data_IF_735384932390
#
_entry.id   IF_735384932390
#
_cell.length_a   1.000
_cell.length_b   1.000
_cell.length_c   1.000
_cell.angle_alpha   90.00
_cell.angle_beta   90.00
_cell.angle_gamma   90.00
#
_symmetry.space_group_name_H-M   'P 1'
#
loop_
_entity.id
_entity.type
_entity.pdbx_description
1 polymer ?
#
# COMPACT_ATOMS: atom_id res chain seq x y z
N UNK A 1 18.06 51.11 14.05
CA UNK A 1 16.85 51.26 12.67
C UNK A 1 17.30 50.28 11.88
N UNK A 2 16.53 49.25 12.09
CA UNK A 2 16.50 47.37 10.99
C UNK A 2 16.49 48.32 9.62
N UNK A 3 17.11 48.03 8.31
CA UNK A 3 16.84 48.67 7.42
C UNK A 3 16.35 47.50 6.19
N UNK A 4 16.04 46.19 6.94
CA UNK A 4 14.81 45.31 6.00
C UNK A 4 13.80 45.37 6.74
N UNK A 5 12.39 45.93 5.59
CA UNK A 5 11.37 45.88 5.90
C UNK A 5 10.89 44.85 4.94
N UNK A 6 10.61 43.44 5.77
CA UNK A 6 10.36 42.15 5.54
C UNK A 6 8.85 42.32 5.02
N UNK A 7 7.94 43.42 4.05
CA UNK A 7 6.62 42.82 3.54
C UNK A 7 6.62 41.37 4.02
N UNK A 8 5.52 41.02 4.59
CA UNK A 8 5.09 39.66 4.85
C UNK A 8 5.03 39.14 3.38
N UNK A 9 5.40 38.17 3.14
CA UNK A 9 4.81 37.82 1.83
C UNK A 9 3.56 37.64 1.62
N UNK A 10 2.90 38.04 0.76
CA UNK A 10 1.23 37.97 0.23
C UNK A 10 0.99 36.74 -0.72
N UNK A 11 -0.26 36.08 0.31
CA UNK A 11 -0.14 34.50 -0.58
C UNK A 11 -1.11 34.50 -1.47
N UNK A 12 -0.75 35.03 -2.60
CA UNK A 12 -1.41 34.99 -4.02
C UNK A 12 -2.39 33.56 -4.50
N UNK A 13 -2.50 32.80 -4.06
CA UNK A 13 -2.77 31.83 -4.85
C UNK A 13 -2.98 30.18 -3.80
N UNK A 14 -4.07 29.75 -3.67
CA UNK A 14 -4.09 28.26 -3.05
C UNK A 14 -3.91 27.40 -3.96
N UNK A 15 -2.86 27.03 -3.81
CA UNK A 15 -2.82 25.47 -4.31
C UNK A 15 -3.21 24.42 -3.83
N UNK A 16 -3.80 24.30 -3.11
CA UNK A 16 -4.73 22.72 -3.02
C UNK A 16 -5.49 23.07 -3.27
N UNK A 17 -5.93 21.87 -4.35
CA UNK A 17 -6.93 22.12 -5.39
C UNK A 17 -8.13 21.48 -5.38
N UNK A 18 -9.05 22.13 -4.27
CA UNK A 18 -10.01 22.05 -3.43
C UNK A 18 -11.58 22.54 -4.31
N UNK A 19 -10.56 23.58 -5.36
CA UNK A 19 -11.37 24.31 -5.73
C UNK A 19 -12.32 23.08 -7.43
N UNK A 20 -11.06 22.38 -8.23
CA UNK A 20 -11.46 21.97 -9.37
C UNK A 20 -12.23 20.46 -8.35
N UNK A 21 -11.78 19.87 -7.56
CA UNK A 21 -12.47 19.10 -6.45
C UNK A 21 -13.56 19.31 -6.20
N UNK A 22 -13.65 20.32 -5.50
CA UNK A 22 -15.22 20.79 -4.99
C UNK A 22 -16.27 20.99 -6.21
N UNK A 23 -15.65 21.89 -7.36
CA UNK A 23 -16.51 21.82 -8.61
C UNK A 23 -16.67 20.76 -8.86
N UNK A 24 -16.16 19.68 -8.53
CA UNK A 24 -16.09 18.04 -9.85
C UNK A 24 -17.12 17.56 -8.94
N UNK A 25 -16.73 17.83 -7.55
CA UNK A 25 -17.65 17.26 -6.08
C UNK A 25 -19.10 17.92 -6.37
N UNK A 26 -19.35 19.23 -6.72
CA UNK A 26 -20.60 19.67 -6.67
C UNK A 26 -21.37 19.45 -8.09
N UNK A 27 -20.97 19.06 -9.36
CA UNK A 27 -21.35 19.00 -10.29
C UNK A 27 -21.85 17.01 -10.86
N UNK A 28 -21.33 16.41 -9.97
CA UNK A 28 -21.18 15.12 -9.81
C UNK A 28 -22.43 14.58 -8.44
N UNK A 29 -22.90 15.24 -7.40
CA UNK A 29 -23.58 14.83 -6.82
C UNK A 29 -23.16 13.23 -5.68
N UNK A 30 -22.23 14.29 -4.39
CA UNK A 30 -22.15 13.14 -3.91
C UNK A 30 -20.72 11.65 -3.66
N UNK A 31 -20.37 11.62 -5.07
CA UNK A 31 -19.07 11.08 -4.82
C UNK A 31 -17.89 11.05 -4.45
N UNK A 32 -17.67 12.01 -3.52
CA UNK A 32 -16.16 12.15 -2.74
C UNK A 32 -16.17 10.80 -1.52
N UNK A 33 -15.18 10.31 -2.14
CA UNK A 33 -14.49 9.26 -1.05
C UNK A 33 -13.10 9.92 -0.58
N UNK A 34 -13.58 10.09 1.04
CA UNK A 34 -12.69 10.32 1.74
C UNK A 34 -11.85 9.47 2.62
N UNK A 35 -10.65 9.55 3.27
CA UNK A 35 -10.06 8.73 3.67
C UNK A 35 -9.75 7.46 4.59
N UNK A 36 -11.45 7.82 5.90
CA UNK A 36 -12.43 7.65 6.52
C UNK A 36 -12.92 6.76 6.03
N UNK A 37 -13.79 6.91 4.67
CA UNK A 37 -14.84 6.05 3.94
C UNK A 37 -14.19 5.04 3.08
N UNK A 38 -13.02 5.58 2.33
CA UNK A 38 -12.02 4.80 1.93
C UNK A 38 -11.54 3.02 2.77
N UNK A 39 -11.21 3.56 4.06
CA UNK A 39 -10.79 2.61 4.73
C UNK A 39 -11.81 1.75 5.11
N UNK A 40 -12.93 1.81 5.58
CA UNK A 40 -13.93 1.14 5.63
C UNK A 40 -13.97 -0.63 4.14
N UNK A 41 -13.44 0.10 2.99
CA UNK A 41 -13.32 -0.99 2.50
C UNK A 41 -11.97 -1.67 2.70
N UNK A 42 -12.19 -3.03 2.38
CA UNK A 42 -11.31 -4.76 3.24
C UNK A 42 -10.20 -4.27 1.97
N UNK A 43 -10.25 -4.08 1.35
CA UNK A 43 -9.18 -4.13 0.22
C UNK A 43 -8.58 -2.70 0.00
N UNK A 44 -9.02 -1.92 0.13
CA UNK A 44 -8.25 -0.25 0.34
C UNK A 44 -7.33 -0.70 1.91
N UNK A 45 -7.88 -1.54 2.80
CA UNK A 45 -7.45 -1.32 4.35
C UNK A 45 -6.46 -1.92 4.08
N UNK A 46 -6.88 -3.46 3.62
CA UNK A 46 -5.67 -4.28 3.29
C UNK A 46 -4.11 -3.75 2.32
N UNK A 47 -4.32 -3.08 1.37
CA UNK A 47 -3.34 -2.52 0.35
C UNK A 47 -2.60 -1.35 0.78
N UNK A 48 -3.41 -0.21 2.09
CA UNK A 48 -2.27 0.55 2.62
C UNK A 48 -2.00 0.30 4.02
N UNK A 49 -2.74 -1.14 4.48
CA UNK A 49 -2.27 -1.04 5.66
C UNK A 49 -0.54 -2.21 5.29
N UNK A 50 -0.36 -2.65 4.16
CA UNK A 50 0.46 -3.43 3.64
C UNK A 50 1.71 -2.38 2.85
N UNK A 51 1.50 -1.96 2.13
CA UNK A 51 2.27 -0.79 1.74
C UNK A 51 2.74 0.38 2.33
N UNK A 52 2.21 0.68 3.19
CA UNK A 52 2.30 1.60 4.54
C UNK A 52 3.54 0.79 5.41
N UNK A 53 3.01 -0.41 5.98
CA UNK A 53 4.03 -1.31 6.62
C UNK A 53 5.06 -1.88 6.33
N UNK A 54 4.95 -1.66 4.52
CA UNK A 54 6.82 -2.21 4.33
C UNK A 54 7.49 -1.00 3.82
N UNK A 55 6.93 0.21 3.22
CA UNK A 55 7.43 1.31 3.66
C UNK A 55 8.34 1.97 4.73
N UNK A 56 7.71 1.40 5.59
CA UNK A 56 7.93 1.57 7.32
C UNK A 56 9.11 0.75 7.37
N UNK A 57 8.94 -0.25 6.96
CA UNK A 57 10.18 -1.29 7.71
C UNK A 57 11.40 -1.15 6.57
N UNK A 58 11.61 -0.40 5.47
CA UNK A 58 12.54 -0.18 4.61
C UNK A 58 13.48 0.77 4.86
N UNK A 59 14.57 0.11 5.45
CA UNK A 59 16.07 0.92 6.23
C UNK A 59 16.32 1.73 5.11
N UNK A 60 16.35 3.08 5.90
CA UNK A 60 16.57 4.68 5.34
C UNK A 60 18.03 4.77 5.49
N UNK A 61 18.97 4.89 5.18
CA UNK A 61 19.90 5.37 6.05
C UNK A 61 20.88 6.95 5.10
N UNK A 62 21.04 7.45 6.10
CA UNK A 62 21.79 8.76 5.40
C UNK A 62 23.32 8.95 6.09
N UNK A 63 23.68 9.60 5.01
CA UNK A 63 25.84 9.97 5.29
C UNK A 63 25.87 11.05 6.47
N UNK A 64 24.74 11.41 6.82
CA UNK A 64 25.03 12.01 8.10
C UNK A 64 24.28 11.66 9.25
N UNK A 65 25.49 11.47 10.85
CA UNK A 65 24.94 10.78 11.65
C UNK A 65 23.21 11.34 12.47
N UNK A 66 23.23 13.29 12.08
CA UNK A 66 21.98 13.71 12.28
C UNK A 66 21.38 13.52 12.00
N UNK A 67 21.12 13.03 10.40
CA UNK A 67 20.21 13.36 9.68
C UNK A 67 19.23 12.01 9.94
N UNK A 68 20.39 10.80 10.09
CA UNK A 68 20.11 9.32 10.58
C UNK A 68 19.01 9.05 11.78
N UNK A 69 19.65 10.22 12.86
CA UNK A 69 19.20 10.22 14.34
C UNK A 69 17.57 10.74 13.98
N UNK A 70 17.18 11.64 13.62
CA UNK A 70 16.00 12.39 12.58
C UNK A 70 15.25 11.29 12.04
N UNK A 71 15.58 10.32 11.08
CA UNK A 71 14.87 9.38 10.54
C UNK A 71 14.81 8.18 11.70
N UNK A 72 15.49 7.71 12.39
CA UNK A 72 15.36 7.10 13.33
C UNK A 72 14.35 7.64 13.93
N UNK A 73 14.31 8.72 14.79
CA UNK A 73 13.36 9.01 15.91
C UNK A 73 12.86 10.14 15.47
N UNK A 74 11.72 10.07 14.59
CA UNK A 74 11.37 11.67 14.26
C UNK A 74 10.09 12.28 15.16
N UNK A 75 9.56 11.45 16.12
CA UNK A 75 8.72 12.05 16.72
C UNK A 75 9.26 11.96 18.29
N UNK A 76 8.11 12.54 19.09
CA UNK A 76 8.08 12.93 20.22
C UNK A 76 6.71 12.19 20.84
N UNK A 77 6.11 11.80 19.97
CA UNK A 77 4.74 11.57 20.64
C UNK A 77 5.00 9.38 20.24
N UNK A 78 4.88 9.31 18.94
CA UNK A 78 5.28 7.93 18.36
C UNK A 78 6.86 7.21 18.40
N UNK A 79 6.58 6.23 18.35
CA UNK A 79 7.93 5.32 17.42
C UNK A 79 8.05 5.20 16.43
N UNK A 80 9.19 5.33 15.83
CA UNK A 80 9.79 5.77 14.68
C UNK A 80 8.75 4.70 13.59
N UNK A 81 8.56 3.80 13.15
CA UNK A 81 8.03 2.69 12.86
C UNK A 81 6.36 3.69 12.62
N UNK A 82 5.45 3.55 13.86
CA UNK A 82 4.56 4.09 13.62
C UNK A 82 4.35 5.40 13.06
N UNK A 83 5.37 6.39 13.35
CA UNK A 83 5.42 7.68 12.85
C UNK A 83 5.46 7.81 10.99
N UNK A 84 6.05 6.67 10.93
CA UNK A 84 6.29 6.52 9.16
C UNK A 84 5.23 5.63 8.52
N UNK A 85 4.71 4.72 9.29
CA UNK A 85 3.24 4.34 8.45
C UNK A 85 2.40 5.11 8.22
N UNK A 86 2.19 5.84 9.17
CA UNK A 86 1.29 7.07 9.50
C UNK A 86 1.33 8.01 8.30
N UNK A 87 2.71 8.41 7.88
CA UNK A 87 2.98 9.28 7.07
C UNK A 87 3.26 8.39 5.72
N UNK A 88 2.61 7.54 5.66
CA UNK A 88 3.07 6.66 4.25
C UNK A 88 1.64 5.84 3.89
N UNK A 89 0.82 5.82 5.27
CA UNK A 89 -0.30 5.66 5.39
C UNK A 89 -1.17 6.78 4.41
N UNK A 90 -1.01 8.27 5.21
CA UNK A 90 -1.53 9.17 4.74
C UNK A 90 -0.97 9.55 3.04
N UNK A 91 0.11 9.44 2.82
CA UNK A 91 0.81 9.78 1.22
C UNK A 91 -0.55 8.55 0.10
N UNK A 92 -0.46 7.54 0.51
CA UNK A 92 -1.12 6.63 -0.30
C UNK A 92 -2.68 6.67 -0.37
N UNK A 93 -3.54 7.63 0.60
CA UNK A 93 -4.48 8.17 1.11
C UNK A 93 -4.71 9.65 0.10
N UNK A 94 -4.28 10.50 0.45
CA UNK A 94 -4.09 11.62 -0.17
C UNK A 94 -3.67 12.09 -1.36
N UNK A 95 -2.87 10.79 -1.15
CA UNK A 95 -1.44 11.44 -2.38
C UNK A 95 -0.27 12.12 -2.43
N UNK A 96 -0.42 13.15 -0.63
CA UNK A 96 0.63 13.64 -0.38
C UNK A 96 0.57 13.52 1.05
N UNK A 97 1.26 14.00 1.88
CA UNK A 97 1.68 13.53 3.21
C UNK A 97 2.62 14.98 3.93
N UNK A 98 2.22 14.88 5.24
CA UNK A 98 2.84 16.33 5.60
C UNK A 98 3.52 16.17 7.08
N UNK A 99 4.90 16.97 7.32
CA UNK A 99 4.51 16.88 8.72
C UNK A 99 5.94 18.33 9.36
N UNK A 100 5.23 19.33 10.24
CA UNK A 100 6.26 19.85 10.77
C UNK A 100 7.16 19.53 11.28
N UNK A 101 8.60 20.51 10.93
CA UNK A 101 10.20 20.64 11.21
C UNK A 101 10.33 21.37 12.59
N UNK A 102 10.44 20.79 13.81
CA UNK A 102 10.55 21.58 14.96
C UNK A 102 12.17 21.60 14.86
N UNK A 103 12.84 23.14 14.29
CA UNK A 103 13.62 23.24 14.57
C UNK A 103 14.67 24.46 15.36
N UNK A 104 15.68 23.81 15.85
CA UNK A 104 16.53 25.04 16.87
C UNK A 104 16.84 26.67 15.77
N UNK A 105 17.40 27.18 16.39
CA UNK A 105 18.01 28.24 16.24
C UNK A 105 19.07 28.31 14.83
N UNK A 106 19.61 26.93 15.13
CA UNK A 106 20.47 26.89 14.12
C UNK A 106 20.22 25.90 12.96
N UNK A 107 19.06 26.05 13.01
CA UNK A 107 18.09 24.63 11.95
C UNK A 107 18.12 23.57 11.97
N UNK A 108 18.58 22.72 13.01
CA UNK A 108 18.50 21.18 13.35
C UNK A 108 17.13 21.06 13.96
N UNK A 109 17.02 20.04 12.86
CA UNK A 109 15.58 19.27 13.41
C UNK A 109 15.90 18.95 14.69
N UNK A 110 14.61 18.74 15.70
CA UNK A 110 14.89 18.63 16.82
C UNK A 110 13.39 17.62 16.79
N UNK A 111 12.60 17.73 16.17
CA UNK A 111 11.66 16.47 15.90
C UNK A 111 10.60 16.82 15.20
N UNK A 112 10.07 15.90 14.15
CA UNK A 112 9.22 16.48 13.11
C UNK A 112 7.70 15.89 14.16
N UNK A 113 6.55 16.69 13.74
CA UNK A 113 5.37 16.53 13.86
C UNK A 113 4.26 16.13 12.95
N UNK A 114 4.12 14.79 12.66
CA UNK A 114 2.74 14.64 11.87
C UNK A 114 1.84 15.37 11.56
N UNK A 115 1.37 16.18 10.53
CA UNK A 115 -0.05 16.75 10.23
C UNK A 115 -0.91 15.96 8.93
N UNK A 116 -2.07 15.99 9.28
CA UNK A 116 -3.22 15.92 8.36
C UNK A 116 -2.91 16.61 7.54
N UNK A 117 -3.46 16.22 6.61
CA UNK A 117 -3.81 17.14 4.82
C UNK A 117 -4.79 18.34 5.48
N UNK A 118 -5.99 17.99 6.16
CA UNK A 118 -7.18 18.67 6.56
C UNK A 118 -6.14 19.79 7.70
N UNK A 119 -5.05 19.67 7.84
CA UNK A 119 -4.50 20.64 8.89
C UNK A 119 -3.61 21.49 8.52
N UNK A 120 -3.35 21.30 6.79
CA UNK A 120 -2.56 21.88 6.09
C UNK A 120 -3.06 22.34 4.54
N UNK A 121 -2.99 24.09 4.85
CA UNK A 121 -3.24 25.52 3.27
C UNK A 121 -2.01 25.15 2.73
N UNK A 122 -1.32 24.86 1.04
CA UNK A 122 -0.39 25.32 0.38
C UNK A 122 -0.48 26.14 -0.23
N UNK A 123 0.24 27.22 -0.72
CA UNK A 123 -0.18 28.60 -1.26
C UNK A 123 1.60 29.00 -1.89
N UNK A 124 1.37 29.23 -3.31
CA UNK A 124 2.38 29.88 -4.28
C UNK A 124 2.40 31.29 -3.53
N UNK A 125 3.85 31.77 -3.26
CA UNK A 125 4.34 33.02 -2.90
C UNK A 125 3.80 33.68 -4.44
N UNK A 126 3.26 34.87 -4.16
CA UNK A 126 3.11 35.79 -5.49
C UNK A 126 4.25 36.19 -6.40
N UNK A 127 5.27 35.78 -6.13
CA UNK A 127 7.09 36.21 -7.25
C UNK A 127 7.10 34.65 -7.48
N UNK A 128 6.17 33.50 -7.28
CA UNK A 128 6.73 32.10 -7.65
C UNK A 128 7.88 31.43 -7.21
N UNK A 129 8.68 31.88 -5.99
CA UNK A 129 10.04 31.60 -5.67
C UNK A 129 9.65 30.36 -5.09
N UNK A 130 8.66 30.27 -4.09
CA UNK A 130 7.87 29.02 -3.48
C UNK A 130 6.58 28.69 -2.72
N UNK A 131 6.90 27.66 -1.90
CA UNK A 131 5.50 27.42 -1.15
C UNK A 131 5.66 27.89 0.09
N UNK A 132 4.72 28.21 0.61
CA UNK A 132 4.00 28.75 2.10
C UNK A 132 3.15 27.84 2.42
N UNK A 133 3.24 27.57 3.81
CA UNK A 133 2.08 26.93 4.52
C UNK A 133 1.29 27.18 5.65
N UNK A 134 0.05 27.33 5.42
CA UNK A 134 -0.75 27.62 7.20
C UNK A 134 -1.29 25.83 7.27
N UNK A 135 -0.56 26.21 8.94
CA UNK A 135 -0.58 25.19 9.58
C UNK A 135 -1.28 25.04 10.89
N UNK A 136 -2.96 24.40 10.54
CA UNK A 136 -3.50 24.05 12.37
C UNK A 136 -3.11 23.30 12.87
N UNK A 137 -2.27 23.85 14.37
CA UNK A 137 -1.89 22.47 15.17
C UNK A 137 -3.19 21.87 16.05
N UNK A 138 -3.06 20.65 16.20
CA UNK A 138 -3.71 20.07 17.52
C UNK A 138 -3.84 21.14 18.91
N UNK A 139 -2.17 21.37 19.19
CA UNK A 139 -2.54 21.62 20.36
C UNK A 139 -2.80 23.39 20.63
N UNK A 140 -3.83 23.62 21.71
CA UNK A 140 -4.58 25.07 22.00
C UNK A 140 -3.22 26.01 22.03
N UNK A 141 -2.12 25.79 22.72
CA UNK A 141 -1.13 26.77 23.31
C UNK A 141 -0.58 27.57 21.29
N UNK A 142 -0.19 26.44 20.43
CA UNK A 142 0.06 26.78 18.90
C UNK A 142 -0.75 27.68 18.19
N UNK A 143 -1.66 26.95 18.22
CA UNK A 143 -2.84 27.26 17.63
C UNK A 143 -2.43 27.24 16.04
N UNK A 144 -2.97 28.33 14.70
CA UNK A 144 -2.70 28.27 13.57
C UNK A 144 -0.84 29.05 13.61
N UNK A 145 -0.17 28.48 12.91
CA UNK A 145 0.95 28.95 12.19
C UNK A 145 0.78 29.28 10.72
N UNK A 146 0.59 30.83 10.30
CA UNK A 146 0.29 31.11 9.01
C UNK A 146 2.20 31.45 8.26
N UNK A 147 2.34 31.14 6.99
CA UNK A 147 3.62 31.61 6.42
C UNK A 147 4.40 30.25 6.56
N UNK A 148 4.49 29.54 7.12
CA UNK A 148 5.51 28.67 7.44
C UNK A 148 6.09 28.17 5.93
N UNK A 149 7.54 28.72 6.33
CA UNK A 149 8.39 28.27 4.56
C UNK A 149 8.41 26.73 4.26
N UNK A 150 8.43 26.40 3.16
CA UNK A 150 8.46 25.13 2.54
C UNK A 150 9.66 24.14 3.09
N UNK A 151 10.88 25.16 3.82
CA UNK A 151 12.06 24.78 4.10
C UNK A 151 11.72 24.04 5.82
N UNK A 152 10.75 24.31 6.42
CA UNK A 152 9.47 24.03 8.00
C UNK A 152 8.72 22.38 7.66
N UNK A 153 8.55 22.13 6.35
CA UNK A 153 7.57 21.62 5.94
C UNK A 153 8.46 20.02 5.34
N UNK A 154 8.31 19.26 6.28
CA UNK A 154 8.28 17.90 5.13
C UNK A 154 6.81 17.73 4.54
N UNK A 155 7.09 17.51 3.17
CA UNK A 155 5.92 17.50 2.57
C UNK A 155 6.27 16.46 1.17
N UNK A 156 6.01 15.01 0.88
CA UNK A 156 6.33 14.37 0.16
C UNK A 156 4.86 13.74 -0.71
N UNK A 157 4.87 13.82 -1.74
CA UNK A 157 4.11 13.57 -2.69
C UNK A 157 4.25 12.76 -4.11
N UNK A 158 2.91 11.83 -4.37
CA UNK A 158 3.12 10.99 -5.45
C UNK A 158 2.58 11.57 -6.45
N UNK A 159 1.47 11.22 -7.67
CA UNK A 159 1.37 11.95 -8.96
C UNK A 159 1.17 13.46 -8.60
N UNK A 160 1.47 14.32 -9.17
CA UNK A 160 1.48 16.02 -9.44
C UNK A 160 0.82 16.30 -10.86
N UNK A 161 -0.34 17.06 -10.52
CA UNK A 161 -0.85 18.01 -12.07
C UNK A 161 -0.33 19.16 -11.47
N UNK A 162 0.39 19.84 -10.91
CA UNK A 162 0.34 21.09 -10.23
C UNK A 162 1.98 21.39 -10.65
N UNK A 163 2.59 20.69 -11.25
CA UNK A 163 4.44 20.66 -11.33
C UNK A 163 4.86 20.77 -10.22
N UNK A 164 4.64 19.41 -9.19
CA UNK A 164 5.13 19.22 -7.78
C UNK A 164 4.72 20.05 -6.76
N UNK A 165 3.36 20.85 -7.21
CA UNK A 165 3.15 21.72 -6.01
C UNK A 165 2.72 20.37 -4.81
N UNK A 166 1.36 20.24 -5.50
CA UNK A 166 0.38 19.23 -4.58
C UNK A 166 0.40 17.72 -5.38
N UNK A 167 0.34 16.77 -4.66
CA UNK A 167 -0.33 15.50 -4.69
C UNK A 167 -1.65 15.39 -5.25
N UNK A 168 -1.92 13.61 -5.97
CA UNK A 168 -2.88 13.86 -6.46
C UNK A 168 -3.41 12.38 -5.83
N UNK A 169 -4.45 12.39 -5.04
CA UNK A 169 -5.36 11.11 -4.30
C UNK A 169 -5.29 10.18 -5.11
N UNK A 170 -4.87 8.72 -4.91
CA UNK A 170 -4.94 7.48 -6.42
C UNK A 170 -6.71 7.30 -5.70
N UNK A 171 -7.29 7.91 -4.62
CA UNK A 171 -9.01 7.14 -4.46
C UNK A 171 -9.87 8.02 -5.29
N UNK A 172 -9.11 9.47 -5.66
CA UNK A 172 -9.73 10.00 -7.05
C UNK A 172 -10.03 9.30 -8.20
N UNK A 173 -9.29 8.41 -8.23
CA UNK A 173 -9.24 7.36 -9.29
C UNK A 173 -10.49 6.34 -9.44
N UNK A 174 -10.90 6.26 -7.80
CA UNK A 174 -11.04 4.55 -7.57
C UNK A 174 -13.04 5.21 -7.62
N UNK A 175 -13.43 6.11 -7.78
CA UNK A 175 -14.78 6.49 -7.72
C UNK A 175 -15.51 5.75 -7.84
N UNK A 176 -15.26 5.39 -9.48
CA UNK A 176 -16.04 4.76 -9.80
C UNK A 176 -16.67 3.50 -9.53
N UNK A 177 -15.17 3.26 -8.96
CA UNK A 177 -15.19 1.66 -9.01
C UNK A 177 -15.64 1.35 -7.40
N UNK A 178 -15.54 2.04 -6.75
CA UNK A 178 -16.12 2.21 -4.91
C UNK A 178 -17.60 2.06 -5.24
N UNK A 179 -18.15 3.46 -5.91
CA UNK A 179 -19.98 3.17 -6.41
C UNK A 179 -20.15 1.80 -7.26
N UNK A 180 -19.58 0.73 -7.76
CA UNK A 180 -20.27 -0.31 -8.59
C UNK A 180 -20.28 -0.92 -7.21
N UNK A 181 -19.08 -1.56 -6.54
CA UNK A 181 -18.91 -1.95 -5.47
C UNK A 181 -20.30 -2.08 -4.48
N UNK A 182 -20.13 -0.89 -4.04
CA UNK A 182 -21.61 -0.75 -2.93
C UNK A 182 -22.63 -1.18 -3.63
N UNK A 183 -23.11 -0.79 -4.81
CA UNK A 183 -23.64 -1.19 -5.62
C UNK A 183 -24.36 -2.42 -5.47
N UNK A 184 -23.29 -3.23 -5.91
CA UNK A 184 -23.10 -4.21 -6.34
C UNK A 184 -23.08 -5.30 -4.87
N UNK A 185 -22.76 -4.99 -3.22
CA UNK A 185 -22.27 -5.58 -2.77
C UNK A 185 -24.38 -5.14 -2.11
N UNK A 186 -24.97 -3.97 -1.85
CA UNK A 186 -26.52 -3.80 -1.53
C UNK A 186 -27.31 -4.90 -2.44
N UNK A 187 -26.80 -4.80 -3.41
CA UNK A 187 -27.94 -5.47 -4.50
C UNK A 187 -27.54 -7.32 -3.90
N UNK A 188 -26.63 -7.91 -3.59
CA UNK A 188 -26.10 -8.95 -3.25
C UNK A 188 -26.62 -9.55 -1.71
N UNK A 189 -26.76 -8.53 -0.60
CA UNK A 189 -27.40 -8.32 0.25
C UNK A 189 -29.03 -8.55 0.15
N UNK A 190 -29.31 -7.95 -0.72
CA UNK A 190 -31.20 -7.61 -1.04
C UNK A 190 -31.37 -9.00 -1.81
N UNK A 191 -30.72 -9.71 -2.32
CA UNK A 191 -30.33 -10.65 -3.03
C UNK A 191 -30.92 -11.69 -1.95
N UNK A 192 -29.78 -11.86 -1.15
CA UNK A 192 -29.76 -13.02 -0.01
C UNK A 192 -31.13 -12.46 0.95
N UNK A 193 -31.27 -11.23 1.47
CA UNK A 193 -32.26 -11.09 2.44
C UNK A 193 -33.58 -11.64 1.53
N UNK A 194 -33.88 -11.43 0.04
CA UNK A 194 -34.96 -12.20 -0.31
C UNK A 194 -34.88 -13.51 -0.61
N UNK A 195 -34.00 -14.28 -0.46
CA UNK A 195 -33.79 -15.36 -0.78
C UNK A 195 -34.19 -16.32 0.44
N UNK A 196 -34.66 -15.46 1.63
CA UNK A 196 -35.21 -16.06 2.68
C UNK A 196 -36.34 -15.34 2.82
N UNK A 197 -37.22 -14.42 2.51
CA UNK A 197 -37.87 -14.32 2.36
C UNK A 197 -38.63 -13.82 0.70
N UNK A 198 -38.84 -15.26 0.42
CA UNK A 198 -39.29 -14.71 -1.08
C UNK A 198 -40.62 -13.48 -1.69
N UNK A 199 -40.00 -12.70 -1.89
CA UNK A 199 -41.25 -11.72 -2.96
C UNK A 199 -42.13 -12.51 -3.52
N UNK A 200 -43.48 -12.16 -3.66
CA UNK A 200 -44.66 -13.46 -4.45
C UNK A 200 -45.41 -12.61 -4.75
N UNK A 201 -46.18 -12.76 -5.34
CA UNK A 201 -47.91 -12.25 -6.11
C UNK A 201 -49.02 -13.65 -4.97
N UNK A 202 -49.61 -12.38 -4.55
CA UNK A 202 -50.94 -13.32 -3.49
C UNK A 202 -52.39 -13.29 -4.12
N UNK A 203 -52.38 -13.92 -4.95
CA UNK A 203 -53.55 -13.95 -6.40
C UNK A 203 -54.70 -14.97 -5.08
N UNK A 204 -56.18 -13.57 -4.74
CA UNK A 204 -57.24 -14.20 -4.28
C UNK A 204 -58.25 -14.54 -5.59
N UNK A 205 -58.31 -15.43 -5.39
CA UNK A 205 -59.85 -15.94 -6.69
C UNK A 205 -60.76 -15.16 -6.16
N UNK A 206 -61.43 -14.45 -6.91
CA UNK A 206 -62.77 -13.28 -6.43
C UNK A 206 -62.04 -11.96 -5.70
N UNK A 207 -61.31 -11.92 -6.20
CA UNK A 207 -60.65 -10.78 -4.93
C UNK A 207 -60.83 -9.68 -5.23
N UNK A 208 -61.86 -9.69 -6.57
CA UNK A 208 -62.02 -8.04 -7.74
C UNK A 208 -62.79 -6.85 -6.72
N UNK A 209 -63.88 -7.83 -6.17
CA UNK A 209 -64.81 -7.38 -4.93
C UNK A 209 -63.95 -6.67 -3.62
N UNK A 210 -62.57 -6.64 -3.63
CA UNK A 210 -61.99 -6.40 -2.37
C UNK A 210 -61.28 -5.00 -2.50
N UNK A 211 -61.43 -4.52 -1.40
CA UNK A 211 -61.02 -2.97 -1.38
C UNK A 211 -59.26 -2.58 -1.15
N UNK A 212 -58.43 -1.69 -1.66
CA UNK A 212 -57.13 -1.19 -1.23
C UNK A 212 -56.95 -1.81 0.12
N UNK A 213 -57.70 -1.30 1.10
CA UNK A 213 -57.39 -1.35 2.20
C UNK A 213 -57.29 -2.49 2.43
N UNK A 214 -58.37 -3.78 1.93
CA UNK A 214 -58.26 -5.13 2.63
C UNK A 214 -56.99 -6.25 1.94
N UNK A 215 -56.67 -5.56 0.65
CA UNK A 215 -56.00 -6.62 0.32
C UNK A 215 -54.66 -5.86 0.70
N UNK A 216 -54.36 -5.02 0.96
CA UNK A 216 -53.06 -4.31 1.94
C UNK A 216 -52.95 -5.24 3.67
N UNK A 217 -54.15 -4.96 4.01
CA UNK A 217 -54.37 -5.57 5.10
C UNK A 217 -53.69 -7.52 5.22
N UNK A 218 -54.45 -8.36 4.09
CA UNK A 218 -53.81 -9.67 3.69
C UNK A 218 -52.70 -9.55 3.77
N UNK A 219 -51.93 -9.00 2.93
CA UNK A 219 -50.60 -8.80 2.32
C UNK A 219 -49.83 -8.92 3.47
N UNK A 220 -50.25 -7.61 4.84
CA UNK A 220 -49.26 -7.87 6.18
C UNK A 220 -49.69 -8.81 6.81
N UNK A 221 -50.92 -9.64 7.03
CA UNK A 221 -50.82 -10.66 7.80
C UNK A 221 -50.12 -11.74 6.98
N UNK A 222 -49.85 -12.10 5.88
CA UNK A 222 -49.54 -13.10 5.06
C UNK A 222 -47.47 -12.84 5.54
N UNK A 223 -47.47 -11.66 5.58
CA UNK A 223 -45.69 -11.38 5.51
C UNK A 223 -45.73 -11.77 6.82
N UNK A 224 -46.07 -11.61 7.79
CA UNK A 224 -46.43 -11.89 9.11
C UNK A 224 -46.35 -13.84 9.50
N UNK A 225 -47.33 -14.46 8.79
CA UNK A 225 -46.80 -15.30 8.79
C UNK A 225 -45.88 -16.39 8.70
N UNK A 226 -45.47 -15.48 7.30
CA UNK A 226 -43.92 -15.89 6.75
C UNK A 226 -42.90 -15.60 7.70
N UNK A 227 -42.80 -14.42 8.30
CA UNK A 227 -41.48 -13.90 9.49
C UNK A 227 -41.91 -14.88 10.76
N UNK A 228 -42.87 -15.15 11.16
CA UNK A 228 -43.68 -15.86 12.28
C UNK A 228 -43.04 -17.46 12.12
N UNK A 229 -43.19 -17.82 10.84
CA UNK A 229 -43.51 -19.37 10.91
C UNK A 229 -42.02 -20.10 11.31
N UNK A 230 -41.01 -19.58 10.89
CA UNK A 230 -39.64 -19.87 11.45
C UNK A 230 -39.42 -21.28 10.45
N UNK A 231 -39.54 -21.07 9.55
CA UNK A 231 -39.12 -21.44 8.41
C UNK A 231 -40.37 -23.16 8.10
N UNK A 232 -41.00 -23.15 8.77
CA UNK A 232 -42.41 -23.88 8.94
C UNK A 232 -42.99 -23.89 7.77
N UNK A 233 -44.14 -24.63 7.16
CA UNK A 233 -44.68 -24.69 5.87
C UNK A 233 -46.17 -23.52 6.38
N UNK A 234 -46.66 -23.27 5.30
CA UNK A 234 -47.63 -21.41 5.34
C UNK A 234 -48.45 -22.29 5.17
N UNK A 235 -49.72 -22.03 5.64
CA UNK A 235 -51.42 -22.52 5.52
C UNK A 235 -51.54 -21.53 4.72
N UNK A 236 -51.88 -21.43 3.12
CA UNK A 236 -53.15 -20.81 3.14
C UNK A 236 -54.11 -21.54 2.49
N UNK A 237 -55.40 -20.56 2.37
CA UNK A 237 -56.71 -20.52 2.12
C UNK A 237 -57.10 -20.87 0.25
N UNK A 238 -57.82 -22.04 0.30
CA UNK A 238 -58.64 -22.81 -0.95
C UNK A 238 -58.48 -21.67 -2.08
N UNK A 239 -58.72 -20.31 -1.90
CA UNK A 239 -59.10 -19.28 -2.61
C UNK A 239 -57.90 -18.62 -3.03
N UNK A 240 -56.89 -18.81 -2.40
CA UNK A 240 -55.10 -18.15 -2.58
C UNK A 240 -54.37 -18.63 -3.09
N UNK A 241 -54.04 -18.22 -3.68
CA UNK A 241 -52.67 -18.86 -4.42
C UNK A 241 -51.46 -17.47 -3.92
N UNK A 242 -50.10 -18.37 -3.72
CA UNK A 242 -49.14 -17.53 -3.89
C UNK A 242 -48.21 -17.90 -4.82
N UNK A 243 -47.96 -17.42 -5.44
CA UNK A 243 -46.64 -17.24 -6.52
C UNK A 243 -45.40 -16.52 -6.62
N UNK A 244 -44.37 -17.40 -5.74
CA UNK A 244 -42.96 -16.74 -5.76
C UNK A 244 -42.53 -16.25 -6.63
N UNK A 245 -41.79 -15.21 -6.65
CA UNK A 245 -41.03 -13.94 -7.94
C UNK A 245 -39.80 -14.56 -7.59
N UNK A 246 -39.31 -15.87 -8.86
CA UNK A 246 -38.04 -15.85 -8.79
C UNK A 246 -36.99 -14.65 -8.98
N UNK A 247 -36.61 -14.02 -8.05
CA UNK A 247 -35.19 -13.30 -8.27
C UNK A 247 -34.26 -14.21 -9.01
N UNK A 248 -33.77 -14.03 -10.21
CA UNK A 248 -32.73 -14.50 -10.92
C UNK A 248 -31.83 -13.43 -11.00
N UNK A 249 -31.04 -13.17 -9.51
CA UNK A 249 -30.25 -12.62 -9.18
C UNK A 249 -29.02 -13.48 -9.00
N UNK A 250 -28.09 -13.13 -10.47
CA UNK A 250 -26.82 -14.16 -10.40
C UNK A 250 -26.07 -13.76 -9.33
N UNK A 251 -26.24 -14.39 -8.22
CA UNK A 251 -25.04 -13.84 -7.03
C UNK A 251 -23.75 -14.05 -7.39
N UNK A 252 -23.22 -15.35 -8.24
CA UNK A 252 -22.12 -15.76 -9.03
C UNK A 252 -21.71 -14.29 -9.75
N UNK A 253 -22.24 -13.79 -10.41
CA UNK A 253 -21.56 -12.54 -11.38
C UNK A 253 -21.84 -11.48 -10.73
N UNK A 254 -22.59 -11.05 -9.48
CA UNK A 254 -22.01 -9.77 -8.79
C UNK A 254 -21.04 -10.36 -8.00
N UNK A 255 -20.75 -11.20 -7.22
CA UNK A 255 -19.11 -11.77 -6.77
C UNK A 255 -18.15 -11.62 -7.61
N UNK A 256 -18.15 -12.44 -8.95
CA UNK A 256 -17.01 -11.81 -10.04
C UNK A 256 -16.61 -10.23 -9.53
N UNK A 257 -17.74 -9.27 -9.83
CA UNK A 257 -17.82 -8.05 -9.80
C UNK A 257 -16.77 -7.04 -9.03
N UNK A 258 -17.08 -8.26 -7.80
CA UNK A 258 -16.55 -7.57 -6.37
C UNK A 258 -14.80 -8.00 -6.48
N UNK A 259 -14.20 -9.26 -7.16
CA UNK A 259 -13.20 -9.28 -7.42
C UNK A 259 -12.52 -8.63 -8.62
N UNK A 260 -13.18 -7.80 -9.50
CA UNK A 260 -12.81 -7.27 -10.66
C UNK A 260 -12.45 -5.88 -9.73
N UNK A 261 -13.13 -5.43 -9.04
CA UNK A 261 -13.27 -4.32 -8.49
C UNK A 261 -11.80 -3.99 -7.17
N UNK A 262 -11.32 -5.15 -6.50
CA UNK A 262 -10.37 -5.48 -6.07
C UNK A 262 -9.23 -5.34 -6.89
N UNK A 263 -8.77 -6.12 -8.10
CA UNK A 263 -8.14 -5.52 -9.35
C UNK A 263 -7.65 -4.58 -9.58
N UNK A 264 -8.90 -3.96 -9.51
CA UNK A 264 -8.41 -2.31 -10.04
C UNK A 264 -8.31 -1.49 -8.81
N UNK A 265 -8.27 -2.04 -7.39
CA UNK A 265 -7.68 -1.02 -6.50
C UNK A 265 -6.39 -1.43 -6.53
N UNK A 266 -5.44 -3.08 -6.78
CA UNK A 266 -4.73 -3.18 -6.51
C UNK A 266 -3.76 -2.15 -7.34
N UNK A 267 -4.08 -2.11 -8.93
CA UNK A 267 -3.80 -1.61 -9.66
C UNK A 267 -3.37 -0.19 -9.71
N UNK A 268 -4.03 0.31 -9.45
CA UNK A 268 -4.05 1.74 -8.96
C UNK A 268 -2.80 1.93 -8.07
N UNK A 269 -3.12 1.44 -6.80
CA UNK A 269 -1.86 1.22 -6.05
C UNK A 269 -0.47 0.95 -6.83
N UNK A 270 -0.92 0.15 -8.01
CA UNK A 270 0.53 -0.26 -8.97
C UNK A 270 1.26 -1.67 -7.98
N UNK A 271 0.39 -2.60 -7.43
CA UNK A 271 0.71 -3.47 -6.49
C UNK A 271 0.24 -4.61 -7.43
N UNK A 272 1.07 -5.94 -7.48
CA UNK A 272 0.34 -7.06 -8.34
C UNK A 272 -0.91 -7.79 -7.82
N UNK A 273 -1.61 -8.15 -8.42
CA UNK A 273 -2.72 -8.63 -7.59
C UNK A 273 -2.99 -9.57 -7.04
N UNK A 274 -2.10 -10.45 -7.57
CA UNK A 274 -1.58 -12.04 -7.35
C UNK A 274 -0.59 -11.44 -5.91
N UNK A 275 -0.18 -10.45 -5.57
CA UNK A 275 0.49 -10.06 -4.49
C UNK A 275 -0.52 -10.65 -3.27
N UNK A 276 -1.30 -9.80 -3.58
CA UNK A 276 -2.61 -9.45 -2.48
C UNK A 276 -3.49 -10.64 -1.77
N UNK A 277 -3.87 -11.21 -3.57
CA UNK A 277 -5.30 -12.11 -2.98
C UNK A 277 -4.71 -13.80 -2.88
N UNK A 278 -2.79 -13.93 -3.29
CA UNK A 278 -2.74 -14.98 -3.55
C UNK A 278 -3.03 -15.87 -4.54
N UNK A 279 -3.97 -15.16 -5.64
CA UNK A 279 -4.45 -15.88 -6.42
C UNK A 279 -3.58 -15.39 -7.98
N UNK A 280 -2.45 -16.25 -8.00
CA UNK A 280 -1.50 -16.00 -9.07
C UNK A 280 -2.08 -17.38 -9.87
N UNK A 281 -1.76 -16.82 -11.21
CA UNK A 281 -1.79 -17.84 -12.64
C UNK A 281 -0.48 -18.49 -11.79
N UNK A 282 -0.64 -20.11 -12.22
CA UNK A 282 0.07 -20.96 -12.20
C UNK A 282 1.19 -20.67 -13.18
N UNK A 283 1.60 -20.07 -13.71
CA UNK A 283 2.71 -20.16 -14.75
C UNK A 283 3.45 -18.62 -14.03
N UNK A 284 3.03 -18.15 -13.08
CA UNK A 284 4.14 -17.01 -12.69
C UNK A 284 4.64 -17.52 -11.08
N UNK A 285 5.91 -16.81 -11.94
CA UNK A 285 6.99 -18.12 -10.77
C UNK A 285 6.87 -16.66 -9.74
N UNK A 286 7.08 -17.29 -8.33
CA UNK A 286 7.07 -16.37 -7.00
C UNK A 286 7.94 -15.42 -7.25
N UNK A 287 9.38 -15.75 -7.66
CA UNK A 287 10.19 -14.38 -7.82
C UNK A 287 9.61 -13.41 -8.49
N UNK A 288 9.07 -13.58 -9.78
CA UNK A 288 8.64 -12.49 -10.76
C UNK A 288 7.59 -11.97 -9.77
N UNK A 289 6.57 -12.58 -9.53
CA UNK A 289 5.63 -11.57 -8.27
C UNK A 289 6.15 -10.39 -7.58
N UNK A 290 7.11 -11.34 -6.59
CA UNK A 290 8.48 -10.16 -5.50
C UNK A 290 9.16 -9.21 -6.64
N UNK A 291 9.59 -9.48 -7.72
CA UNK A 291 10.16 -8.81 -8.50
C UNK A 291 9.17 -7.42 -9.17
N UNK A 292 7.83 -7.72 -9.37
CA UNK A 292 7.07 -6.50 -9.32
C UNK A 292 6.62 -5.60 -8.72
N UNK A 293 6.43 -6.38 -7.13
CA UNK A 293 6.05 -6.06 -6.27
C UNK A 293 7.31 -4.51 -5.79
N UNK A 294 8.53 -5.02 -5.37
CA UNK A 294 9.51 -4.22 -5.40
C UNK A 294 9.79 -3.45 -6.46
N UNK A 295 9.33 -3.09 -7.68
CA UNK A 295 9.35 -1.93 -8.20
C UNK A 295 8.27 -1.03 -8.23
N UNK A 296 7.35 -1.71 -7.43
CA UNK A 296 6.14 -1.39 -7.42
C UNK A 296 6.60 -0.03 -5.93
N UNK A 297 7.03 -0.53 -4.82
CA UNK A 297 7.87 0.26 -3.48
C UNK A 297 8.64 0.99 -3.92
N UNK A 298 9.54 0.48 -4.86
CA UNK A 298 10.50 1.77 -5.24
C UNK A 298 10.20 2.84 -5.59
N UNK A 299 8.84 2.85 -6.48
CA UNK A 299 8.04 4.23 -7.06
C UNK A 299 8.45 5.01 -5.64
N UNK A 300 6.81 4.35 -4.87
CA UNK A 300 7.45 5.33 -3.32
C UNK A 300 8.82 5.64 -2.52
N UNK A 301 9.30 4.82 -2.71
CA UNK A 301 10.35 4.86 -1.70
C UNK A 301 11.07 6.14 -2.84
N UNK A 302 11.42 6.41 -4.26
CA UNK A 302 11.63 7.51 -4.84
C UNK A 302 11.42 8.64 -4.46
N UNK A 303 9.81 9.18 -4.34
CA UNK A 303 9.40 10.08 -4.03
C UNK A 303 10.03 10.47 -2.35
N UNK A 304 9.79 9.86 -1.57
CA UNK A 304 10.27 9.45 -0.02
C UNK A 304 11.14 10.04 -0.08
N UNK A 305 12.54 9.52 -0.53
CA UNK A 305 13.90 9.57 -0.16
C UNK A 305 14.10 10.81 -0.86
N UNK A 306 13.36 11.24 -2.42
CA UNK A 306 14.14 12.63 -2.91
C UNK A 306 13.84 13.94 -2.42
N UNK A 307 12.36 13.66 -1.35
CA UNK A 307 11.86 14.81 -0.18
C UNK A 307 12.98 14.90 1.02
N UNK A 308 13.21 13.76 1.76
CA UNK A 308 14.31 13.66 2.73
C UNK A 308 15.90 14.49 1.72
N UNK A 309 16.33 13.76 0.58
CA UNK A 309 17.46 14.07 0.61
C UNK A 309 17.35 15.66 0.19
N UNK A 310 16.78 16.14 -0.15
CA UNK A 310 16.40 17.89 -0.13
C UNK A 310 16.37 18.11 1.25
N UNK A 311 15.51 18.19 2.04
CA UNK A 311 14.74 18.59 3.52
C UNK A 311 16.08 18.18 4.41
N UNK A 312 17.06 17.26 4.19
CA UNK A 312 18.18 16.95 4.96
C UNK A 312 19.28 17.62 5.34
N UNK A 313 19.14 17.90 3.70
CA UNK A 313 20.90 18.01 2.88
C UNK A 313 21.72 16.89 2.74
N UNK A 314 21.34 15.88 2.96
CA UNK A 314 21.97 14.31 3.52
C UNK A 314 21.92 13.49 1.88
N UNK A 315 22.80 12.63 2.02
CA UNK A 315 22.62 11.59 0.58
C UNK A 315 21.92 10.42 1.34
N UNK A 316 20.70 9.81 0.96
CA UNK A 316 20.02 9.11 1.82
C UNK A 316 19.75 7.80 0.63
N UNK A 317 20.01 6.55 1.66
CA UNK A 317 20.09 5.28 0.53
C UNK A 317 18.73 4.91 1.32
N UNK A 318 18.00 3.81 0.17
CA UNK A 318 16.96 3.04 0.76
C UNK A 318 17.17 1.34 0.68
N UNK A 319 17.22 1.03 1.79
CA UNK A 319 17.14 -0.44 1.40
C UNK A 319 15.98 -1.18 1.42
N UNK A 320 15.41 -1.13 0.18
CA UNK A 320 13.78 -2.33 0.39
C UNK A 320 13.74 -3.81 0.72
N UNK A 321 15.09 -4.33 1.06
CA UNK A 321 15.16 -5.95 0.76
C UNK A 321 14.60 -6.66 2.87
N UNK A 322 14.24 -5.94 3.69
CA UNK A 322 13.79 -6.11 4.45
C UNK A 322 12.11 -6.71 4.48
N UNK A 323 11.61 -5.49 3.36
CA UNK A 323 10.20 -5.56 3.15
C UNK A 323 10.00 -6.64 2.04
N UNK A 324 10.55 -6.84 0.77
CA UNK A 324 10.38 -8.06 0.06
C UNK A 324 11.25 -9.18 0.61
N UNK A 325 11.84 -9.33 0.97
CA UNK A 325 12.61 -10.75 1.41
C UNK A 325 13.20 -10.71 2.81
N UNK A 326 12.04 -10.61 3.90
CA UNK A 326 12.29 -10.52 5.01
C UNK A 326 13.26 -11.79 6.02
N UNK A 327 13.25 -12.93 5.65
CA UNK A 327 14.10 -13.68 5.71
C UNK A 327 15.15 -13.97 5.11
N UNK A 328 15.55 -12.81 4.06
CA UNK A 328 16.84 -12.86 3.39
C UNK A 328 17.07 -14.56 2.73
N UNK A 329 16.06 -15.16 2.47
CA UNK A 329 16.20 -16.38 1.65
C UNK A 329 17.01 -16.07 -0.09
N UNK A 330 16.52 -15.13 -0.51
CA UNK A 330 16.69 -14.58 -1.89
C UNK A 330 17.92 -14.26 -2.00
N UNK A 331 18.49 -13.31 -1.04
CA UNK A 331 19.26 -12.44 -0.95
C UNK A 331 20.81 -13.62 -0.57
N UNK A 332 20.29 -14.18 0.38
CA UNK A 332 21.74 -15.28 0.51
C UNK A 332 21.76 -16.20 -0.26
N UNK A 333 20.76 -16.87 -1.46
CA UNK A 333 20.57 -17.15 -2.33
C UNK A 333 22.04 -16.99 -3.82
N UNK A 334 21.28 -15.62 -3.90
CA UNK A 334 22.25 -14.78 -4.64
C UNK A 334 23.93 -14.90 -4.12
N UNK A 335 23.85 -14.34 -3.38
CA UNK A 335 25.39 -14.19 -2.64
C UNK A 335 26.09 -15.54 -2.92
N UNK A 336 25.43 -16.32 -2.24
CA UNK A 336 26.08 -17.87 -2.65
C UNK A 336 26.00 -18.67 -4.04
N UNK A 337 25.64 -17.86 -5.00
CA UNK A 337 25.90 -17.66 -6.28
C UNK A 337 26.84 -17.62 -6.65
N UNK A 338 26.82 -15.83 -6.21
CA UNK A 338 28.05 -15.46 -7.01
C UNK A 338 29.28 -15.31 -6.41
N UNK A 339 29.27 -15.79 -4.67
CA UNK A 339 30.29 -16.54 -4.55
C UNK A 339 31.12 -18.19 -4.90
N UNK A 340 29.97 -18.89 -5.35
CA UNK A 340 30.20 -19.89 -6.76
C UNK A 340 31.12 -19.70 -8.00
N UNK A 341 30.46 -18.82 -8.72
CA UNK A 341 30.55 -18.33 -9.78
C UNK A 341 32.39 -17.30 -9.33
N UNK A 342 32.99 -16.73 -8.17
CA UNK A 342 33.99 -16.33 -8.37
C UNK A 342 34.10 -15.08 -7.91
N UNK A 343 32.75 -14.54 -8.69
CA UNK A 343 32.76 -13.32 -8.73
C UNK A 343 32.92 -12.14 -7.09
N UNK A 344 32.55 -12.77 -6.17
CA UNK A 344 32.95 -12.54 -4.21
C UNK A 344 33.44 -13.13 -3.92
N UNK A 345 34.77 -13.08 -3.16
CA UNK A 345 35.24 -14.17 -1.82
C UNK A 345 34.02 -14.51 -1.01
N UNK A 346 34.33 -16.00 -0.74
CA UNK A 346 33.38 -16.43 0.92
C UNK A 346 33.22 -15.16 1.74
N UNK A 347 33.95 -15.04 2.43
CA UNK A 347 34.21 -13.96 3.62
C UNK A 347 33.64 -12.63 2.94
N UNK A 348 33.38 -12.48 2.22
CA UNK A 348 32.70 -11.08 1.46
C UNK A 348 31.60 -11.19 1.39
N UNK A 349 30.63 -12.71 0.98
CA UNK A 349 29.50 -12.99 1.00
C UNK A 349 28.82 -13.25 2.76
N UNK A 350 29.37 -13.91 3.70
CA UNK A 350 29.55 -13.55 5.05
C UNK A 350 29.41 -12.16 5.92
N UNK A 351 30.45 -11.04 5.00
CA UNK A 351 30.13 -9.85 5.28
C UNK A 351 28.98 -9.38 4.79
N UNK A 352 28.59 -9.30 3.68
CA UNK A 352 27.37 -8.64 3.22
C UNK A 352 26.05 -8.72 3.86
N UNK A 353 26.01 -10.33 4.29
CA UNK A 353 25.10 -11.17 4.82
C UNK A 353 24.84 -10.39 6.01
N UNK A 354 26.16 -10.71 7.11
CA UNK A 354 25.87 -9.75 8.64
C UNK A 354 25.87 -8.38 8.62
N UNK A 355 26.22 -7.46 7.39
CA UNK A 355 25.98 -6.41 7.66
C UNK A 355 24.36 -5.88 6.91
N UNK A 356 24.13 -6.74 6.13
CA UNK A 356 22.30 -6.78 5.78
C UNK A 356 21.51 -7.09 7.10
N UNK A 357 22.15 -7.88 8.17
CA UNK A 357 21.37 -7.58 9.17
C UNK A 357 20.74 -9.39 9.34
N UNK A 358 21.41 -10.29 8.68
CA UNK A 358 20.82 -11.82 8.86
C UNK A 358 21.35 -12.57 8.86
N UNK A 359 22.48 -12.29 9.59
CA UNK A 359 23.56 -13.46 10.30
C UNK A 359 23.91 -12.32 11.46
N UNK A 360 23.72 -13.08 12.62
CA UNK A 360 24.76 -12.25 13.75
C UNK A 360 25.90 -11.64 13.47
N UNK A 361 26.40 -10.38 14.43
CA UNK A 361 27.50 -9.56 14.40
C UNK A 361 28.70 -10.61 14.85
N UNK A 362 28.39 -11.35 15.51
CA UNK A 362 28.95 -11.93 17.03
C UNK A 362 29.53 -13.55 16.38
N UNK A 363 29.30 -13.72 14.75
CA UNK A 363 29.47 -14.85 14.19
C UNK A 363 30.76 -15.36 14.87
N UNK A 364 31.14 -16.79 15.17
CA UNK A 364 32.41 -17.34 15.27
C UNK A 364 32.89 -17.72 13.97
N UNK A 365 34.43 -16.91 14.17
CA UNK A 365 35.22 -17.03 12.78
C UNK A 365 34.63 -18.71 12.13
N UNK A 366 34.90 -19.07 10.41
CA UNK A 366 34.74 -20.40 9.99
C UNK A 366 35.97 -20.75 10.44
N UNK A 367 35.58 -22.06 11.00
CA UNK A 367 36.61 -23.19 11.33
C UNK A 367 37.14 -23.38 9.71
N UNK A 368 38.44 -23.03 9.36
CA UNK A 368 39.23 -23.72 8.38
C UNK A 368 38.51 -24.93 7.68
N UNK A 369 37.59 -25.24 6.71
CA UNK A 369 37.48 -26.44 6.64
C UNK A 369 38.54 -27.33 5.64
N UNK A 370 38.74 -28.86 5.92
CA UNK A 370 40.20 -28.93 5.36
C UNK A 370 39.96 -28.79 3.74
N UNK A 371 40.63 -28.30 2.89
CA UNK A 371 40.30 -28.60 1.65
C UNK A 371 40.40 -29.57 0.95
N UNK A 372 38.91 -29.90 0.68
CA UNK A 372 38.69 -31.40 -0.25
C UNK A 372 39.73 -31.52 -1.26
N UNK A 373 40.76 -32.17 -1.05
CA UNK A 373 41.49 -32.44 -2.46
C UNK A 373 40.41 -32.84 -3.25
N UNK A 374 40.35 -32.60 -4.56
CA UNK A 374 39.88 -33.56 -5.41
C UNK A 374 40.42 -34.53 -6.37
N UNK A 375 40.51 -35.71 -5.94
CA UNK A 375 41.49 -36.74 -6.04
C UNK A 375 40.83 -37.12 -7.70
N UNK A 376 41.26 -36.64 -8.07
CA UNK A 376 41.51 -36.51 -9.92
C UNK A 376 41.86 -37.75 -10.30
N UNK A 377 41.04 -38.66 -10.31
CA UNK A 377 40.93 -40.43 -10.21
C UNK A 377 41.99 -40.03 -11.74
N UNK A 378 43.08 -40.11 -11.86
CA UNK A 378 43.72 -40.44 -12.98
C UNK A 378 43.17 -41.41 -13.58
N UNK A 379 42.73 -41.49 -15.04
CA UNK A 379 42.61 -42.49 -16.16
C UNK A 379 44.24 -43.13 -16.57
N UNK A 380 43.94 -44.54 -16.09
CA UNK A 380 45.09 -45.37 -16.64
C UNK A 380 45.16 -45.20 -18.21
N UNK A 381 46.59 -44.62 -18.44
CA UNK A 381 46.77 -44.74 -20.17
C UNK A 381 47.95 -45.85 -20.04
N UNK A 382 47.17 -47.16 -20.47
CA UNK A 382 48.34 -48.44 -20.80
C UNK A 382 49.02 -47.71 -22.18
N UNK A 383 50.30 -47.78 -21.96
CA UNK A 383 51.34 -47.55 -22.11
C UNK A 383 51.78 -48.78 -23.06
N UNK A 384 51.04 -49.72 -24.13
CA UNK A 384 51.46 -50.77 -24.74
C UNK A 384 53.01 -50.57 -25.21
N UNK A 385 54.37 -50.71 -25.11
CA UNK A 385 55.26 -50.94 -25.88
C UNK A 385 56.27 -52.26 -25.83
N UNK A 386 55.72 -52.91 -26.51
CA UNK A 386 56.41 -53.79 -26.95
C UNK A 386 58.09 -54.01 -27.96
N UNK A 387 58.70 -54.57 -27.69
CA UNK A 387 59.88 -54.52 -28.52
C UNK A 387 61.15 -53.83 -28.29
N UNK A 388 62.46 -53.72 -27.44
CA UNK A 388 63.12 -54.24 -28.53
C UNK A 388 64.45 -54.96 -27.44
N UNK A 389 64.91 -56.56 -28.11
CA UNK A 389 66.35 -57.55 -27.45
C UNK A 389 67.52 -56.37 -27.80
N UNK A 390 68.00 -56.85 -27.01
CA UNK A 390 69.59 -55.92 -27.29
C UNK A 390 70.44 -56.61 -26.33
N UNK A 391 71.03 -57.96 -26.51
CA UNK A 391 72.28 -58.49 -25.51
C UNK A 391 73.66 -57.54 -25.70
N UNK A 392 74.26 -57.73 -24.82
CA UNK A 392 75.59 -58.36 -24.41
C UNK A 392 75.95 -58.00 -23.08
N UNK A 393 76.49 -58.73 -22.16
CA UNK A 393 77.92 -59.27 -22.07
C UNK A 393 78.94 -58.31 -21.41
N UNK A 394 79.66 -58.86 -20.41
CA UNK A 394 80.73 -58.99 -19.74
C UNK A 394 81.16 -57.66 -19.37
N UNK A 395 81.47 -57.56 -17.99
CA UNK A 395 82.66 -58.07 -17.45
C UNK A 395 82.06 -57.78 -15.66
#
# INVERSE_FOLDING_TARGET
>A
MPIFNFKSPSAAFTVSDDSDVINFLKSNGNQYVNADTALQNSDIYSIVMQLSGDLATVKYKANMPRAQGIIDNPSATANGHAFWQSMFAQLMLAGECFAYRWRNNNGVDLRWEYLRPSQVSTYLLEDGSGLVYTVTFDEPEIGIKEYVPQSDMIHMRLLSKTGGMTGVSPLSALVNELSIKDASDDLTINALKQSIISPGTLSIKGGGLLSAKQKAARSRQFMRQISNSNNGPIVIDDLETYTPLEIKANVATLLNQVDWTSTQIAKVFGVPDSYLNGQGDQQSSLTMIKGMYANALNRYVKAIVSEMDSKLSANITADIRPAIDPLGDDFASTLSGLAKDGTIASNQATWMLQNAGYLPEDMPDAEKQPVRQIVVKGGETENDNSTNQGSNQQQ
#
